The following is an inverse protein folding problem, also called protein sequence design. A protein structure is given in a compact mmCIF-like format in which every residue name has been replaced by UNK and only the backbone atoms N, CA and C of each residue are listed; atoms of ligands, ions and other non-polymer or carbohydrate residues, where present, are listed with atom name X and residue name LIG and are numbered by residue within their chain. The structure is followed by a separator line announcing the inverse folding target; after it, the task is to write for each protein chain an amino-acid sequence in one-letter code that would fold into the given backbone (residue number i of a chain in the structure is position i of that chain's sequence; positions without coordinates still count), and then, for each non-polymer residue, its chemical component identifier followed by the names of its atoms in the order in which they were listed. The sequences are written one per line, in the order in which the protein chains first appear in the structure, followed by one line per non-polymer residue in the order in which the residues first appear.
data_IF_199404566952
#
_entry.id   IF_199404566952
#
_cell.length_a   1.000
_cell.length_b   1.000
_cell.length_c   1.000
_cell.angle_alpha   90.00
_cell.angle_beta   90.00
_cell.angle_gamma   90.00
#
_symmetry.space_group_name_H-M   'P 1'
#
loop_
_entity.id
_entity.type
_entity.pdbx_description
1 polymer ?
#
# COMPACT_ATOMS: atom_id res chain seq x y z
N UNK A 1 6.83 12.65 0.25
CA UNK A 1 5.61 12.18 -0.11
C UNK A 1 5.31 10.68 0.93
N UNK A 2 3.87 10.58 0.95
CA UNK A 2 3.39 9.11 1.15
C UNK A 2 2.97 8.78 0.46
N UNK A 3 3.34 7.23 0.17
CA UNK A 3 2.35 5.87 -0.97
C UNK A 3 2.01 4.38 -0.27
N UNK A 4 0.66 4.19 -1.21
CA UNK A 4 0.68 3.10 -0.19
C UNK A 4 2.48 2.17 -0.78
N UNK A 5 2.19 0.80 -0.53
CA UNK A 5 3.70 -0.19 -1.15
C UNK A 5 3.25 -1.00 -1.90
N UNK A 6 2.20 -0.67 -3.00
CA UNK A 6 2.14 -1.33 -4.06
C UNK A 6 3.68 -1.67 -5.17
N UNK A 7 3.12 -2.91 -5.69
CA UNK A 7 4.69 -2.80 -6.49
C UNK A 7 5.04 -2.20 -7.69
N UNK A 8 3.95 -1.34 -8.05
CA UNK A 8 4.12 -0.26 -9.20
C UNK A 8 5.05 1.25 -8.77
N UNK A 9 5.25 1.18 -7.19
CA UNK A 9 5.75 2.26 -6.95
C UNK A 9 7.13 1.74 -6.91
N UNK A 10 7.55 0.52 -7.52
CA UNK A 10 8.75 -0.22 -6.89
C UNK A 10 9.49 0.00 -8.33
N UNK A 11 8.72 -0.26 -9.36
CA UNK A 11 9.14 -0.13 -10.58
C UNK A 11 10.16 0.27 -10.75
N UNK A 12 11.59 -0.48 -11.77
CA UNK A 12 12.45 0.05 -11.74
C UNK A 12 12.60 1.60 -12.57
N UNK A 13 11.38 1.93 -14.03
CA UNK A 13 11.43 3.31 -14.18
C UNK A 13 11.05 4.48 -12.99
N UNK A 14 10.40 4.13 -12.22
CA UNK A 14 10.16 4.89 -10.69
C UNK A 14 11.45 5.34 -10.19
N UNK A 15 11.77 4.16 -10.05
CA UNK A 15 12.78 4.55 -9.03
C UNK A 15 13.81 5.66 -9.82
N UNK A 16 14.33 5.09 -10.91
CA UNK A 16 15.23 5.85 -11.86
C UNK A 16 15.04 7.20 -11.88
N UNK A 17 13.41 7.38 -11.56
CA UNK A 17 12.94 9.06 -12.09
C UNK A 17 13.11 9.12 -10.65
N UNK A 18 12.83 8.70 -9.91
CA UNK A 18 12.95 9.53 -8.39
C UNK A 18 14.63 9.93 -7.50
N UNK A 19 15.55 8.67 -7.86
CA UNK A 19 16.80 9.36 -8.14
C UNK A 19 17.44 10.46 -8.82
N UNK A 20 16.66 10.80 -9.65
CA UNK A 20 17.00 11.90 -10.84
C UNK A 20 16.23 12.90 -10.06
N UNK A 21 15.52 13.45 -8.95
CA UNK A 21 14.35 13.74 -8.41
C UNK A 21 14.49 14.00 -6.97
N UNK A 22 15.70 14.34 -6.07
CA UNK A 22 16.03 14.28 -5.06
C UNK A 22 15.12 14.77 -3.96
N UNK A 23 14.13 15.87 -4.50
CA UNK A 23 12.67 16.92 -4.07
C UNK A 23 11.40 15.40 -3.21
N UNK A 24 11.80 14.89 -4.05
CA UNK A 24 10.68 13.56 -3.78
C UNK A 24 11.34 12.28 -2.66
N UNK A 25 11.16 12.74 -2.06
CA UNK A 25 11.46 11.33 -0.75
C UNK A 25 10.17 10.68 -0.61
N UNK A 26 9.79 9.19 -0.92
CA UNK A 26 8.94 8.78 -1.26
C UNK A 26 8.71 8.13 0.54
N UNK A 27 7.64 7.73 1.33
CA UNK A 27 7.44 6.84 2.27
C UNK A 27 6.48 5.99 2.11
N UNK A 28 6.69 4.75 2.24
CA UNK A 28 5.89 3.71 1.98
C UNK A 28 4.56 3.89 2.99
N UNK A 29 3.65 3.36 3.40
CA UNK A 29 2.81 2.80 3.98
C UNK A 29 3.13 1.34 4.10
N UNK A 30 3.40 0.66 6.07
CA UNK A 30 2.95 -0.82 5.87
C UNK A 30 2.47 -1.38 5.31
N UNK A 31 2.78 -2.69 4.93
CA UNK A 31 1.52 -3.73 4.06
C UNK A 31 1.07 -3.95 5.24
N UNK A 32 -0.46 -3.84 4.85
CA UNK A 32 -1.95 -3.88 5.68
C UNK A 32 -2.12 -2.53 6.72
N UNK A 33 -1.48 -1.37 6.25
CA UNK A 33 -2.29 -0.14 7.36
C UNK A 33 -2.94 0.80 5.53
N UNK A 34 -3.63 0.10 4.77
CA UNK A 34 -3.96 0.83 3.64
C UNK A 34 -5.18 2.06 3.82
N UNK A 35 -5.60 1.76 5.28
CA UNK A 35 -6.67 3.08 5.51
C UNK A 35 -5.90 4.39 6.09
N UNK A 36 -4.43 4.47 6.08
CA UNK A 36 -3.56 5.35 6.64
C UNK A 36 -3.39 6.16 5.13
N UNK A 37 -3.53 5.44 3.60
CA UNK A 37 -3.81 6.61 2.16
C UNK A 37 -4.90 7.28 2.46
N UNK A 38 -4.52 8.41 2.54
CA UNK A 38 -5.21 9.53 1.83
C UNK A 38 -5.94 9.29 0.38
N UNK A 39 -5.35 8.76 -0.40
CA UNK A 39 -5.55 8.77 -1.51
C UNK A 39 -6.85 7.72 -1.08
N UNK A 40 -6.44 6.63 -1.24
CA UNK A 40 -7.87 5.43 -0.90
C UNK A 40 -8.92 5.88 -0.47
N UNK A 41 -8.71 6.97 0.65
CA UNK A 41 -10.00 7.51 1.63
C UNK A 41 -10.45 8.55 0.61
N UNK A 42 -9.76 9.15 -0.06
CA UNK A 42 -10.64 10.09 -0.97
C UNK A 42 -11.43 9.05 -1.89
N UNK A 43 -11.02 8.10 -2.74
CA UNK A 43 -12.05 7.26 -3.32
C UNK A 43 -13.18 6.44 -2.70
N UNK A 44 -12.74 6.36 -1.22
CA UNK A 44 -13.82 5.62 -0.46
C UNK A 44 -15.11 6.94 -0.11
N UNK A 45 -14.52 8.30 0.28
CA UNK A 45 -15.32 9.18 0.27
C UNK A 45 -16.41 9.75 -1.09
N UNK A 46 -15.65 9.42 -2.32
CA UNK A 46 -16.33 9.72 -3.66
C UNK A 46 -17.29 8.78 -3.43
N UNK A 47 -16.79 7.35 -3.29
CA UNK A 47 -17.73 6.33 -3.79
C UNK A 47 -19.18 6.43 -2.86
N UNK A 48 -18.73 6.52 -1.72
CA UNK A 48 -20.45 6.58 -0.33
C UNK A 48 -20.90 7.97 -0.63
N UNK A 49 -20.40 9.27 -0.98
CA UNK A 49 -20.79 9.87 -0.99
C UNK A 49 -21.73 10.74 -2.68
N UNK A 50 -20.91 9.84 -3.79
CA UNK A 50 -21.70 9.83 -5.24
C UNK A 50 -21.78 8.92 -6.34
N UNK A 51 -21.08 7.67 -5.80
CA UNK A 51 -21.33 6.52 -6.70
C UNK A 51 -22.18 5.70 -6.16
N UNK A 52 -22.99 5.85 -4.56
CA UNK A 52 -23.91 5.03 -4.52
C UNK A 52 -25.43 5.96 -4.55
N UNK A 53 -25.28 7.12 -4.61
CA UNK A 53 -26.88 8.07 -5.20
C UNK A 53 -26.53 8.43 -6.39
N UNK A 54 -25.50 7.58 -7.61
CA UNK A 54 -25.10 8.85 -8.73
C UNK A 54 -25.58 7.31 -9.99
N UNK A 55 -26.19 7.73 -10.78
CA UNK A 55 -25.95 7.20 -12.23
C UNK A 55 -25.73 7.85 -13.43
N UNK A 56 -23.85 7.51 -14.06
CA UNK A 56 -23.50 8.39 -14.81
C UNK A 56 -24.34 8.10 -16.12
N UNK A 57 -24.64 8.62 -17.22
CA UNK A 57 -24.84 8.26 -18.72
C UNK A 57 -24.07 8.19 -19.50
N UNK A 58 -22.08 8.69 -19.25
CA UNK A 58 -20.90 9.22 -19.98
C UNK A 58 -20.03 9.31 -19.14
N UNK A 59 -18.85 8.50 -19.70
CA UNK A 59 -17.44 9.39 -19.29
C UNK A 59 -17.36 10.41 -18.52
N UNK A 60 -17.42 11.83 -19.74
CA UNK A 60 -17.36 13.12 -19.63
C UNK A 60 -17.86 13.78 -18.44
N UNK A 61 -19.05 13.13 -18.19
CA UNK A 61 -20.05 13.04 -17.08
C UNK A 61 -19.41 12.79 -15.49
N UNK A 62 -19.11 11.62 -15.74
CA UNK A 62 -18.26 11.08 -14.72
C UNK A 62 -16.95 11.83 -14.04
N UNK A 63 -16.26 12.29 -15.09
CA UNK A 63 -14.99 13.57 -14.80
C UNK A 63 -15.88 14.60 -14.46
N UNK A 64 -16.68 15.09 -15.22
CA UNK A 64 -16.86 16.53 -14.52
C UNK A 64 -17.93 16.20 -12.86
N UNK A 65 -18.57 15.34 -12.76
CA UNK A 65 -18.59 14.66 -11.14
C UNK A 65 -17.54 14.80 -9.94
N UNK A 66 -16.50 14.11 -10.47
CA UNK A 66 -15.46 14.01 -10.22
C UNK A 66 -14.70 15.66 -9.64
N UNK A 67 -14.31 15.92 -10.74
CA UNK A 67 -13.91 17.66 -10.90
C UNK A 67 -14.77 18.33 -9.72
N UNK A 68 -15.81 18.47 -9.62
CA UNK A 68 -17.14 18.96 -8.95
C UNK A 68 -16.79 18.75 -7.56
N UNK A 69 -16.54 17.36 -6.77
CA UNK A 69 -16.59 16.75 -6.06
C UNK A 69 -15.39 17.07 -5.56
N UNK A 70 -14.17 17.26 -6.01
CA UNK A 70 -12.76 17.44 -5.33
C UNK A 70 -12.71 19.16 -5.49
N UNK A 71 -13.49 20.21 -6.76
CA UNK A 71 -13.33 21.37 -5.77
C UNK A 71 -14.22 22.00 -4.97
N UNK A 72 -15.27 21.27 -4.48
CA UNK A 72 -16.21 21.19 -3.37
C UNK A 72 -15.25 21.01 -1.96
N UNK A 73 -14.92 20.13 -1.75
CA UNK A 73 -14.14 19.00 -0.98
C UNK A 73 -12.95 19.99 -0.82
N UNK A 74 -12.18 20.58 -1.52
CA UNK A 74 -10.83 21.29 -1.62
C UNK A 74 -11.14 22.36 -1.04
N UNK A 75 -12.35 23.21 -0.75
CA UNK A 75 -12.35 24.50 -0.24
C UNK A 75 -12.85 24.08 0.86
N UNK A 76 -13.02 23.07 1.92
CA UNK A 76 -13.40 22.77 2.77
C UNK A 76 -12.85 21.17 3.27
N UNK A 77 -11.69 21.02 3.64
CA UNK A 77 -11.02 20.39 3.50
C UNK A 77 -11.48 19.26 4.75
N UNK A 78 -12.48 18.14 4.25
CA UNK A 78 -12.34 17.47 5.31
C UNK A 78 -11.27 16.79 6.83
N UNK A 79 -11.53 17.40 7.97
CA UNK A 79 -10.82 16.24 8.61
C UNK A 79 -10.73 15.07 8.83
N UNK A 80 -9.80 14.50 8.36
CA UNK A 80 -9.53 13.05 8.27
C UNK A 80 -9.59 12.78 9.77
N UNK A 81 -10.02 12.22 10.82
CA UNK A 81 -10.21 11.36 12.14
C UNK A 81 -9.96 10.07 11.84
N UNK A 82 -8.93 9.77 11.92
CA UNK A 82 -8.52 8.06 12.46
C UNK A 82 -9.32 7.62 13.39
N UNK A 83 -10.39 7.01 12.61
CA UNK A 83 -10.89 5.84 14.20
C UNK A 83 -10.21 4.84 14.24
N UNK A 84 -9.30 4.23 13.97
CA UNK A 84 -8.14 3.61 14.05
C UNK A 84 -7.82 3.81 15.12
N UNK A 85 -7.53 3.00 16.32
CA UNK A 85 -6.47 3.48 17.46
C UNK A 85 -4.75 3.05 17.01
N UNK A 86 -3.44 4.09 17.32
CA UNK A 86 -2.52 4.25 16.49
C UNK A 86 -2.17 3.02 17.35
N UNK A 87 -2.22 2.21 18.64
CA UNK A 87 -2.06 1.39 19.43
C UNK A 87 -2.06 0.16 18.34
N UNK A 88 -3.48 -0.54 18.12
CA UNK A 88 -3.93 -1.18 17.16
C UNK A 88 -3.33 -1.99 16.04
N UNK A 89 -2.75 -0.19 15.25
CA UNK A 89 -1.94 -0.41 14.34
C UNK A 89 -0.92 -0.97 14.11
N UNK A 90 0.09 -0.01 15.45
CA UNK A 90 1.50 -0.44 15.54
C UNK A 90 1.47 -2.28 15.61
N UNK A 91 0.92 -2.37 16.87
CA UNK A 91 0.80 -4.01 16.92
C UNK A 91 0.50 -5.06 15.86
N UNK A 92 -0.28 -4.62 14.68
CA UNK A 92 -0.40 -5.60 13.25
C UNK A 92 0.78 -5.32 12.73
N UNK A 93 1.52 -4.22 12.86
CA UNK A 93 2.27 -3.72 12.00
C UNK A 93 3.75 -4.81 12.65
N UNK A 94 3.68 -5.01 13.99
CA UNK A 94 4.57 -5.46 14.81
C UNK A 94 4.57 -7.16 14.80
N UNK A 95 3.10 -7.56 14.97
CA UNK A 95 2.81 -8.83 14.16
C UNK A 95 3.62 -9.12 12.97
N UNK A 96 3.01 -8.40 11.68
CA UNK A 96 3.19 -8.92 10.16
C UNK A 96 5.08 -8.96 10.26
N UNK A 97 5.95 -7.83 10.73
CA UNK A 97 7.10 -7.60 10.55
C UNK A 97 7.75 -9.39 11.32
N UNK A 98 7.23 -9.72 12.47
CA UNK A 98 8.06 -10.91 13.21
C UNK A 98 7.78 -11.87 12.05
N UNK A 99 6.46 -11.83 11.43
CA UNK A 99 6.18 -13.51 11.05
C UNK A 99 6.77 -13.18 9.32
N UNK A 100 7.21 -12.26 8.86
CA UNK A 100 8.41 -12.00 7.72
C UNK A 100 9.73 -11.98 8.21
N UNK A 101 10.30 -11.72 9.21
CA UNK A 101 11.19 -12.26 9.62
C UNK A 101 11.66 -13.88 9.94
N UNK A 102 10.41 -14.06 10.51
CA UNK A 102 11.02 -15.66 10.42
C UNK A 102 10.26 -16.63 9.35
N UNK A 103 9.87 -16.21 8.40
CA UNK A 103 10.20 -16.67 7.10
C UNK A 103 11.10 -16.20 6.06
N UNK A 104 11.97 -15.06 6.82
CA UNK A 104 13.30 -14.70 5.92
C UNK A 104 14.13 -15.34 6.10
N UNK A 105 14.24 -16.37 7.04
CA UNK A 105 15.22 -17.13 8.28
C UNK A 105 14.80 -18.65 8.09
N UNK A 106 13.92 -19.24 7.70
CA UNK A 106 13.43 -20.30 7.06
C UNK A 106 13.97 -20.55 5.97
N UNK A 107 13.65 -19.40 4.69
CA UNK A 107 14.33 -19.57 3.24
C UNK A 107 15.55 -19.59 3.28
N UNK A 108 16.57 -19.00 4.50
CA UNK A 108 18.07 -18.80 4.81
C UNK A 108 18.54 -20.34 5.14
N UNK A 109 17.57 -21.04 5.98
CA UNK A 109 17.93 -21.89 6.74
C UNK A 109 17.87 -23.53 5.53
N UNK A 110 16.74 -23.47 4.95
CA UNK A 110 16.37 -24.07 3.90
C UNK A 110 17.40 -24.33 2.91
N UNK A 111 18.13 -23.22 2.27
CA UNK A 111 19.10 -22.76 1.52
C UNK A 111 20.33 -23.47 1.96
N UNK A 112 21.06 -23.82 2.65
CA UNK A 112 21.96 -24.17 3.56
C UNK A 112 22.08 -25.52 3.82
N UNK A 113 21.25 -26.33 3.05
CA UNK A 113 21.16 -28.01 2.77
C UNK A 113 21.74 -28.41 1.83
N UNK A 114 22.84 -28.77 1.07
CA UNK A 114 22.76 -29.01 -0.17
C UNK A 114 23.04 -30.86 0.20
N UNK A 115 22.05 -31.44 -0.27
CA UNK A 115 22.04 -33.11 -0.69
C UNK A 115 22.89 -33.94 -0.01
N UNK A 116 22.61 -34.43 1.55
CA UNK A 116 23.16 -35.84 1.93
C UNK A 116 23.02 -36.63 1.22
N UNK A 117 24.13 -36.76 0.35
CA UNK A 117 24.48 -38.29 -0.40
C UNK A 117 24.12 -39.49 0.96
N UNK A 118 23.06 -40.89 -0.05
CA UNK A 118 22.98 -41.33 1.18
C UNK A 118 24.66 -42.28 0.95
N UNK A 119 24.84 -43.30 2.28
CA UNK A 119 25.50 -43.91 2.64
C UNK A 119 25.87 -45.01 1.69
N UNK A 120 27.19 -44.88 0.56
CA UNK A 120 27.40 -46.66 -0.13
C UNK A 120 27.69 -48.05 0.68
N UNK A 121 26.93 -48.40 1.13
CA UNK A 121 27.30 -50.07 1.68
C UNK A 121 28.48 -50.40 0.60
N UNK A 122 29.35 -50.71 1.28
CA UNK A 122 30.60 -51.70 0.35
C UNK A 122 29.77 -53.37 0.12
N UNK A 123 30.36 -54.01 -0.85
CA UNK A 123 30.50 -55.07 -1.29
C UNK A 123 30.53 -56.08 -0.28
#
# INVERSE_FOLDING_TARGET
MVSDNDATHKHPTVRQWLEKHPRFHIHFTPTSVSWLNMVERLFRSISTDRWECGVFRSVPELISAIDEYIAVHSRNPMHLVSTAKADDTLQKVIRANRKLSSKKNEALHSRSHPFARPPSGLR
#
